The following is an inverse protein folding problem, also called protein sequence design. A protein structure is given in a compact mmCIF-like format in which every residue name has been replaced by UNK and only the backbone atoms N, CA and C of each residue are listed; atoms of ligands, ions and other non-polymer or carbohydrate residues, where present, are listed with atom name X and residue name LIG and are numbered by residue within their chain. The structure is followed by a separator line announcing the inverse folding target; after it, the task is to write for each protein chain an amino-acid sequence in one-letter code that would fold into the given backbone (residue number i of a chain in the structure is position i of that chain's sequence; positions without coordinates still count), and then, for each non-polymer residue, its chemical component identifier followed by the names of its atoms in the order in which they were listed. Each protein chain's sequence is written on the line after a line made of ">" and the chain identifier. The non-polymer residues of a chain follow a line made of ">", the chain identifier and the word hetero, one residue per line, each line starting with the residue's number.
data_IF_455841865157
#
_entry.id   IF_455841865157
#
_cell.length_a   1.000
_cell.length_b   1.000
_cell.length_c   1.000
_cell.angle_alpha   90.00
_cell.angle_beta   90.00
_cell.angle_gamma   90.00
#
_symmetry.space_group_name_H-M   'P 1'
#
loop_
_entity.id
_entity.type
_entity.pdbx_description
1 polymer ?
#
# COMPACT_ATOMS: atom_id res chain seq x y z
N UNK A 1 -12.28 -1.35 21.55
CA UNK A 1 -11.93 -0.20 21.03
C UNK A 1 -13.10 0.19 19.94
N UNK A 2 -13.42 1.47 20.10
CA UNK A 2 -14.40 2.16 19.25
C UNK A 2 -14.21 2.60 18.29
N UNK A 3 -15.34 2.17 17.07
CA UNK A 3 -14.90 2.44 15.75
C UNK A 3 -14.48 4.40 15.39
N UNK A 4 -14.81 5.03 16.54
CA UNK A 4 -14.36 6.37 16.08
C UNK A 4 -12.65 6.17 16.58
N UNK A 5 -12.03 5.69 17.38
CA UNK A 5 -10.75 5.72 17.87
C UNK A 5 -10.05 4.80 16.63
N UNK A 6 -10.85 4.44 16.16
CA UNK A 6 -10.14 3.34 14.94
C UNK A 6 -10.30 4.55 13.73
N UNK A 7 -11.22 5.46 13.04
CA UNK A 7 -11.00 5.72 12.66
C UNK A 7 -10.01 7.13 12.41
N UNK A 8 -9.39 7.22 13.71
CA UNK A 8 -7.87 8.31 13.63
C UNK A 8 -6.83 7.68 12.95
N UNK A 9 -6.57 6.68 12.50
CA UNK A 9 -5.57 5.99 12.05
C UNK A 9 -5.42 6.32 10.59
N UNK A 10 -4.29 6.43 9.87
CA UNK A 10 -4.64 7.01 8.59
C UNK A 10 -4.95 5.45 7.59
N UNK A 11 -4.28 4.22 8.11
CA UNK A 11 -4.55 2.89 7.59
C UNK A 11 -5.74 2.43 7.38
N UNK A 12 -6.83 2.80 8.44
CA UNK A 12 -7.99 2.58 8.38
C UNK A 12 -9.18 3.07 7.70
N UNK A 13 -8.05 4.56 7.99
CA UNK A 13 -9.37 5.99 6.96
C UNK A 13 -9.11 5.49 5.18
N UNK A 14 -7.89 5.36 5.16
CA UNK A 14 -7.33 4.64 3.84
C UNK A 14 -8.19 3.51 3.51
N UNK A 15 -8.36 2.10 4.56
CA UNK A 15 -9.23 1.20 3.79
C UNK A 15 -10.58 1.13 4.15
N UNK A 16 -11.02 2.54 4.90
CA UNK A 16 -12.58 2.49 4.71
C UNK A 16 -12.90 3.51 3.59
N UNK A 17 -11.82 4.48 2.85
CA UNK A 17 -11.37 5.02 1.65
C UNK A 17 -11.68 4.00 0.11
N UNK A 18 -11.17 2.85 0.25
CA UNK A 18 -11.04 2.12 -0.41
C UNK A 18 -12.17 1.15 -0.86
N UNK A 19 -12.97 0.82 0.54
CA UNK A 19 -13.90 -0.15 0.41
C UNK A 19 -15.03 0.98 0.31
N UNK A 20 -15.54 1.75 -0.01
CA UNK A 20 -16.27 3.14 -0.41
C UNK A 20 -16.59 3.07 -1.79
N UNK A 21 -15.07 3.34 -2.73
CA UNK A 21 -14.66 2.89 -3.89
C UNK A 21 -15.65 1.61 -4.62
N UNK A 22 -15.38 -0.08 -3.44
CA UNK A 22 -15.73 -1.14 -4.02
C UNK A 22 -17.53 -1.06 -3.75
N UNK A 23 -18.26 -0.97 -2.74
CA UNK A 23 -19.00 -0.72 -1.93
C UNK A 23 -19.72 0.75 -1.41
N UNK A 24 -20.30 1.23 -2.07
CA UNK A 24 -20.76 2.78 -1.54
C UNK A 24 -21.13 2.49 0.09
N UNK A 25 -22.35 1.88 -0.05
CA UNK A 25 -22.76 1.79 1.41
C UNK A 25 -21.92 1.27 2.34
N UNK A 26 -20.31 1.33 2.12
CA UNK A 26 -19.64 0.81 3.49
C UNK A 26 -19.81 1.89 4.28
N UNK A 27 -19.69 1.32 6.03
CA UNK A 27 -19.39 2.07 6.60
C UNK A 27 -19.01 1.18 7.95
N UNK A 28 -17.95 1.92 8.51
CA UNK A 28 -17.11 1.62 9.89
C UNK A 28 -18.03 1.52 10.93
N UNK A 29 -18.26 0.27 10.81
CA UNK A 29 -19.29 -0.08 12.14
C UNK A 29 -18.72 -0.55 13.37
N UNK A 30 -18.92 -0.39 14.84
CA UNK A 30 -18.13 -1.14 15.66
C UNK A 30 -17.51 -2.36 15.99
N UNK A 31 -18.78 -3.60 15.65
CA UNK A 31 -18.37 -4.72 15.03
C UNK A 31 -17.11 -4.70 13.77
N UNK A 32 -16.86 -3.79 13.10
CA UNK A 32 -16.02 -3.99 11.91
C UNK A 32 -14.60 -3.32 12.32
N UNK A 33 -14.70 -2.70 12.81
CA UNK A 33 -13.54 -1.63 13.56
C UNK A 33 -12.24 -2.98 14.08
N UNK A 34 -12.29 -3.93 14.61
CA UNK A 34 -11.21 -5.45 15.12
C UNK A 34 -11.08 -5.52 13.78
N UNK A 35 -11.48 -6.19 13.21
CA UNK A 35 -11.18 -6.84 12.00
C UNK A 35 -10.83 -5.59 10.71
N UNK A 36 -10.86 -4.84 10.90
CA UNK A 36 -10.37 -3.71 10.09
C UNK A 36 -8.87 -3.42 10.26
N UNK A 37 -8.60 -3.13 11.90
CA UNK A 37 -7.49 -3.02 12.24
C UNK A 37 -6.36 -4.24 12.17
N UNK A 38 -7.11 -5.47 12.31
CA UNK A 38 -6.41 -6.70 12.24
C UNK A 38 -6.07 -6.96 10.46
N UNK A 39 -6.21 -6.44 10.01
CA UNK A 39 -6.19 -6.54 8.49
C UNK A 39 -4.96 -5.42 8.19
N UNK A 40 -5.21 -3.75 8.57
CA UNK A 40 -4.14 -3.17 8.28
C UNK A 40 -2.61 -4.01 9.20
N UNK A 41 -2.71 -4.22 10.03
CA UNK A 41 -2.36 -5.18 10.71
C UNK A 41 -1.24 -6.08 10.03
N UNK A 42 -2.20 -6.71 9.36
CA UNK A 42 -1.46 -8.18 8.71
C UNK A 42 -0.64 -7.68 7.32
N UNK A 43 -0.87 -6.47 6.85
CA UNK A 43 -0.86 -6.19 5.61
C UNK A 43 0.30 -4.64 5.56
N UNK A 44 0.67 -5.09 6.82
CA UNK A 44 1.39 -3.27 7.39
C UNK A 44 1.19 -2.44 7.16
N UNK A 45 -0.11 -2.04 6.97
CA UNK A 45 -0.50 -0.56 6.25
C UNK A 45 -0.27 -0.37 4.83
N UNK A 46 0.57 -1.56 4.56
CA UNK A 46 0.78 -1.06 2.67
C UNK A 46 -0.69 -0.69 2.05
N UNK A 47 -0.40 0.95 1.14
CA UNK A 47 -1.64 1.11 0.77
C UNK A 47 -2.41 0.17 -0.35
N UNK A 48 -1.46 -0.39 -1.11
CA UNK A 48 -2.00 -1.32 -2.35
C UNK A 48 -2.99 -2.87 -1.57
N UNK A 49 -2.21 -3.04 -0.55
CA UNK A 49 -2.60 -4.02 0.12
C UNK A 49 -4.17 -4.07 0.90
N UNK A 50 -4.30 -2.36 1.36
CA UNK A 50 -5.39 -2.24 1.66
C UNK A 50 -6.13 -2.01 0.38
N UNK A 51 -5.73 -1.54 -0.30
CA UNK A 51 -6.61 -1.65 -1.56
C UNK A 51 -7.37 -3.11 -2.25
N UNK A 52 -6.77 -3.94 -2.27
CA UNK A 52 -7.00 -4.95 -2.58
C UNK A 52 -7.84 -5.88 -1.50
N UNK A 53 -7.35 -5.69 -0.33
CA UNK A 53 -7.91 -5.91 0.79
C UNK A 53 -9.46 -5.74 0.50
N UNK A 54 -10.06 -3.98 0.41
CA UNK A 54 -11.10 -3.58 -0.05
C UNK A 54 -11.72 -3.98 -1.25
N UNK A 55 -11.26 -4.61 -2.25
CA UNK A 55 -11.86 -5.36 -3.25
C UNK A 55 -12.65 -6.80 -3.00
N UNK A 56 -12.26 -7.38 -1.98
CA UNK A 56 -13.05 -8.54 -1.49
C UNK A 56 -13.99 -8.15 -0.70
N UNK A 57 -14.42 -6.94 -0.47
CA UNK A 57 -15.48 -6.82 0.46
C UNK A 57 -17.05 -7.01 -0.34
N UNK A 58 -17.24 -7.04 -2.01
CA UNK A 58 -18.15 -7.68 -2.51
C UNK A 58 -17.93 -8.96 -2.34
N UNK A 59 -17.51 -10.09 -1.90
CA UNK A 59 -17.73 -11.24 -1.36
C UNK A 59 -17.78 -11.44 -0.29
N UNK A 60 -16.60 -11.08 0.37
CA UNK A 60 -16.32 -11.33 1.81
C UNK A 60 -16.81 -10.33 2.87
N UNK A 61 -16.72 -10.48 4.02
CA UNK A 61 -17.49 -9.37 5.30
C UNK A 61 -15.46 -9.40 5.85
N UNK A 62 -15.39 -8.24 6.44
CA UNK A 62 -13.84 -8.15 6.77
C UNK A 62 -13.91 -9.06 8.06
N UNK A 63 -14.56 -10.14 8.51
CA UNK A 63 -13.52 -11.29 9.56
C UNK A 63 -13.18 -12.28 8.43
N UNK A 64 -13.78 -12.01 7.74
CA UNK A 64 -13.46 -13.52 6.51
C UNK A 64 -12.31 -12.90 5.82
N UNK A 65 -11.82 -11.96 5.47
CA UNK A 65 -11.01 -10.99 4.55
C UNK A 65 -9.54 -11.81 5.18
N UNK A 66 -10.11 -11.45 6.81
CA UNK A 66 -9.05 -11.66 7.93
C UNK A 66 -8.43 -12.78 7.96
N UNK A 67 -9.62 -13.99 8.00
CA UNK A 67 -9.18 -15.28 8.25
C UNK A 67 -8.79 -15.82 6.58
N UNK A 68 -8.79 -15.32 5.42
CA UNK A 68 -7.94 -15.66 4.31
C UNK A 68 -6.68 -14.95 3.98
N UNK A 69 -6.49 -13.46 5.00
CA UNK A 69 -4.71 -13.03 5.09
C UNK A 69 -4.29 -13.93 5.43
N UNK A 70 -4.72 -14.52 6.75
CA UNK A 70 -3.80 -15.25 7.58
C UNK A 70 -3.42 -16.60 7.12
N UNK A 71 -4.36 -17.14 6.34
CA UNK A 71 -4.53 -18.50 5.58
C UNK A 71 -3.54 -18.63 4.91
N UNK A 72 -3.42 -16.81 3.97
CA UNK A 72 -2.26 -16.87 2.84
C UNK A 72 -2.48 -15.13 1.93
N UNK A 73 -1.38 -14.30 1.96
CA UNK A 73 -1.48 -13.37 1.69
C UNK A 73 -1.62 -13.42 0.05
N UNK A 74 -1.34 -14.41 -0.56
CA UNK A 74 -1.45 -14.68 -1.98
C UNK A 74 -2.78 -14.58 -2.31
N UNK A 75 -3.64 -14.55 -1.22
CA UNK A 75 -5.25 -14.36 -1.44
C UNK A 75 -5.47 -13.25 -1.78
N UNK A 76 -4.85 -12.27 -1.56
CA UNK A 76 -4.74 -10.70 -1.72
C UNK A 76 -4.40 -10.57 -3.58
N UNK A 77 -3.65 -11.43 -4.11
CA UNK A 77 -2.83 -11.52 -5.51
C UNK A 77 -3.30 -11.96 -6.27
N UNK A 78 -4.49 -12.63 -5.57
CA UNK A 78 -5.37 -13.94 -6.51
C UNK A 78 -6.19 -13.02 -7.08
N UNK A 79 -7.16 -11.96 -6.24
CA UNK A 79 -7.73 -10.94 -7.50
C UNK A 79 -7.57 -10.09 -8.15
N UNK A 80 -5.85 -10.01 -8.54
CA UNK A 80 -4.91 -9.35 -9.60
C UNK A 80 -5.77 -9.02 -10.88
N UNK A 81 -6.75 -10.37 -10.85
CA UNK A 81 -7.42 -9.98 -12.37
C UNK A 81 -8.18 -9.07 -12.67
N UNK A 82 -9.62 -8.86 -11.34
CA UNK A 82 -10.56 -8.00 -11.40
C UNK A 82 -9.93 -6.58 -10.21
N UNK A 83 -8.42 -6.54 -10.49
CA UNK A 83 -8.16 -5.05 -9.73
C UNK A 83 -8.81 -3.55 -10.50
N UNK A 84 -8.66 -3.25 -9.41
CA UNK A 84 -9.18 -1.70 -9.73
C UNK A 84 -8.80 -0.60 -10.74
N UNK A 85 -9.56 0.00 -11.79
CA UNK A 85 -8.64 0.39 -13.08
C UNK A 85 -7.39 1.01 -12.66
N UNK A 86 -7.39 1.61 -12.05
CA UNK A 86 -6.10 2.10 -11.61
C UNK A 86 -4.77 1.46 -11.48
N UNK A 87 -5.22 0.65 -10.69
CA UNK A 87 -4.04 0.04 -10.75
C UNK A 87 -3.54 -1.32 -11.53
N UNK A 88 -4.55 -1.71 -12.41
CA UNK A 88 -4.79 -2.54 -14.03
C UNK A 88 -3.67 -1.93 -14.72
N UNK A 89 -4.03 -0.26 -15.00
CA UNK A 89 -2.82 0.19 -15.99
C UNK A 89 -1.30 0.39 -15.57
N UNK A 90 -1.32 0.26 -14.10
CA UNK A 90 -0.12 0.25 -13.51
C UNK A 90 0.64 -1.50 -13.70
N UNK A 91 0.03 -2.08 -13.76
CA UNK A 91 0.03 -3.72 -13.77
C UNK A 91 0.40 -4.07 -15.24
N UNK A 92 -0.40 -3.35 -15.88
CA UNK A 92 -0.08 -3.54 -17.18
C UNK A 92 1.22 -2.96 -17.64
N UNK A 93 1.21 -1.86 -17.53
CA UNK A 93 2.76 -1.20 -17.86
C UNK A 93 3.74 -1.57 -17.35
N UNK A 94 4.07 -1.87 -16.14
CA UNK A 94 4.57 -3.47 -14.88
C UNK A 94 4.96 -4.45 -16.14
N UNK A 95 4.04 -5.14 -16.30
CA UNK A 95 3.91 -6.31 -17.28
C UNK A 95 4.95 -6.35 -18.65
N UNK A 96 4.25 -5.10 -18.95
CA UNK A 96 5.22 -4.82 -20.69
C UNK A 96 6.70 -4.15 -20.33
N UNK A 97 6.74 -3.81 -19.49
CA UNK A 97 8.32 -3.21 -19.53
C UNK A 97 8.88 -4.22 -18.79
N UNK A 98 8.52 -5.30 -17.95
CA UNK A 98 9.45 -6.71 -17.35
C UNK A 98 9.53 -7.47 -18.77
N UNK A 99 8.60 -7.41 -19.42
CA UNK A 99 8.67 -8.49 -21.12
C UNK A 99 9.87 -7.88 -21.73
N UNK A 100 9.89 -6.78 -21.64
CA UNK A 100 11.13 -6.00 -22.60
C UNK A 100 12.54 -6.41 -22.18
N UNK A 101 12.64 -6.86 -20.82
CA UNK A 101 13.68 -7.10 -20.36
C UNK A 101 14.09 -8.40 -20.36
N UNK A 102 15.34 -8.08 -20.58
CA UNK A 102 16.09 -10.03 -20.94
C UNK A 102 16.28 -10.67 -19.79
N UNK A 103 16.62 -11.91 -20.08
CA UNK A 103 16.37 -12.73 -18.84
C UNK A 103 17.81 -12.79 -17.85
N UNK A 104 18.77 -11.98 -18.09
CA UNK A 104 19.70 -11.09 -17.59
C UNK A 104 19.21 -10.59 -16.52
N UNK A 105 18.96 -9.56 -17.28
CA UNK A 105 18.08 -8.47 -16.50
C UNK A 105 17.05 -8.39 -15.50
N UNK A 106 15.86 -9.78 -16.28
CA UNK A 106 14.83 -9.42 -14.40
C UNK A 106 15.28 -10.71 -13.70
N UNK A 107 16.07 -11.51 -13.70
CA UNK A 107 17.19 -11.74 -12.68
C UNK A 107 17.60 -10.95 -11.85
N UNK A 108 18.80 -9.89 -12.51
CA UNK A 108 19.12 -9.08 -11.71
C UNK A 108 18.19 -8.04 -10.86
N UNK A 109 16.94 -7.73 -11.68
CA UNK A 109 16.15 -7.06 -10.78
C UNK A 109 15.48 -7.44 -9.73
N UNK A 110 14.53 -8.82 -10.23
CA UNK A 110 14.25 -9.83 -8.47
C UNK A 110 15.60 -10.18 -7.39
N UNK A 111 16.63 -9.98 -7.60
CA UNK A 111 17.57 -10.09 -6.50
C UNK A 111 17.30 -8.80 -5.94
N UNK A 112 17.07 -7.81 -6.46
CA UNK A 112 17.38 -6.06 -6.08
C UNK A 112 16.03 -5.77 -5.37
N UNK A 113 14.78 -6.63 -5.73
CA UNK A 113 13.71 -6.40 -4.81
C UNK A 113 13.14 -7.32 -3.44
N UNK A 114 14.20 -7.80 -3.48
CA UNK A 114 14.40 -8.60 -1.97
C UNK A 114 14.67 -7.41 -1.14
N UNK A 115 15.44 -6.49 -1.38
CA UNK A 115 15.56 -5.37 -0.55
C UNK A 115 14.27 -4.89 0.45
N UNK A 116 13.84 -5.37 0.91
CA UNK A 116 13.30 -4.79 2.12
C UNK A 116 13.47 -3.22 2.88
N UNK A 117 13.47 -1.98 2.69
CA UNK A 117 13.00 -0.97 3.62
C UNK A 117 13.55 0.40 2.90
N UNK A 118 12.96 1.61 2.95
CA UNK A 118 13.67 2.70 2.92
C UNK A 118 15.09 2.95 3.21
N UNK A 119 15.99 2.38 2.52
CA UNK A 119 17.04 3.27 2.22
C UNK A 119 16.68 4.47 2.34
N UNK A 120 16.97 5.41 3.60
CA UNK A 120 17.59 6.57 3.86
C UNK A 120 18.87 6.33 3.29
N UNK A 121 19.26 6.54 1.54
CA UNK A 121 20.32 6.74 1.35
C UNK A 121 20.68 8.19 1.72
N UNK A 122 21.54 8.64 3.10
CA UNK A 122 22.05 9.92 3.50
C UNK A 122 23.13 9.70 1.94
N UNK A 123 23.58 10.25 1.42
CA UNK A 123 24.79 10.06 0.84
C UNK A 123 25.57 11.00 1.74
N UNK A 124 26.51 9.97 2.32
CA UNK A 124 27.70 10.64 3.14
C UNK A 124 28.56 11.42 2.33
N UNK A 125 28.23 12.54 1.68
CA UNK A 125 29.01 13.79 0.47
C UNK A 125 29.72 14.22 1.81
N UNK A 126 31.40 14.10 1.56
CA UNK A 126 32.73 14.54 1.86
C UNK A 126 32.52 16.20 1.67
N UNK A 127 31.72 16.67 2.00
CA UNK A 127 31.91 18.29 2.21
C UNK A 127 32.08 18.79 3.44
N UNK A 128 32.91 19.99 3.76
CA UNK A 128 33.21 20.66 5.26
C UNK A 128 32.21 21.32 5.32
N UNK A 129 31.50 21.33 6.63
CA UNK A 129 30.45 22.16 7.11
C UNK A 129 30.69 23.84 7.06
N UNK A 130 31.64 24.44 6.63
CA UNK A 130 31.50 25.80 6.90
C UNK A 130 31.56 26.51 5.25
N UNK A 131 31.01 26.52 4.87
CA UNK A 131 30.27 27.47 3.90
C UNK A 131 28.34 26.85 3.47
N UNK A 132 27.35 27.82 4.24
CA UNK A 132 26.34 27.50 3.98
C UNK A 132 25.19 28.88 3.92
N UNK A 133 25.74 29.85 3.99
CA UNK A 133 24.88 31.21 4.50
C UNK A 133 25.64 31.83 2.54
N UNK A 134 24.59 31.50 1.73
CA UNK A 134 24.21 32.14 0.41
C UNK A 134 23.68 31.17 -0.34
N UNK A 135 22.30 31.09 0.30
CA UNK A 135 20.87 30.74 -0.84
C UNK A 135 19.91 31.46 -0.02
N UNK A 136 18.86 31.93 -1.01
CA UNK A 136 17.98 32.75 -0.22
C UNK A 136 16.65 32.18 -0.33
N UNK A 137 15.97 31.97 0.38
CA UNK A 137 14.64 32.59 0.92
C UNK A 137 13.46 32.69 -0.22
N UNK A 138 13.66 31.62 -1.06
CA UNK A 138 12.23 30.59 -2.12
C UNK A 138 11.63 29.69 -1.42
N UNK A 139 10.70 29.30 -1.47
CA UNK A 139 9.87 27.94 -1.22
C UNK A 139 9.15 28.00 0.20
N UNK A 140 8.37 28.71 0.30
CA UNK A 140 6.59 28.74 1.94
C UNK A 140 5.63 29.24 0.85
N UNK A 141 4.75 28.45 0.58
CA UNK A 141 3.79 28.12 -0.40
C UNK A 141 2.65 28.84 0.76
N UNK A 142 2.00 29.98 0.64
CA UNK A 142 1.16 30.77 1.02
C UNK A 142 -0.31 30.04 1.97
#
# INVERSE_FOLDING_TARGET
>A
MSAEEAATYPAVLFFAQAARRVQHSFRLSPADAPAVLCICQLVDGRPLALELAAGWLRVYDCAEIVREIVRSLEFLATELHDVPPRQRSVHITWQHTWALLTPAMQRALAALALFRGPSSWRPRWPWPRHRWWIWPRCWMPR
#
